data_IF_607698829634
#
_entry.id   IF_607698829634
#
_cell.length_a   1.000
_cell.length_b   1.000
_cell.length_c   1.000
_cell.angle_alpha   90.00
_cell.angle_beta   90.00
_cell.angle_gamma   90.00
#
_symmetry.space_group_name_H-M   'P 1'
#
loop_
_entity.id
_entity.type
_entity.pdbx_description
1 polymer ?
#
# COMPACT_ATOMS: atom_id res chain seq x y z
N UNK A 1 9.41 13.81 1.28
CA UNK A 1 8.13 13.40 1.90
C UNK A 1 7.27 14.11 1.78
N UNK A 2 6.13 13.41 0.91
CA UNK A 2 4.69 13.92 0.88
C UNK A 2 3.78 13.04 1.56
N UNK A 3 2.69 14.56 2.47
CA UNK A 3 2.10 13.52 3.44
C UNK A 3 0.43 13.94 2.58
N UNK A 4 -0.10 12.93 2.60
CA UNK A 4 -1.42 12.72 2.16
C UNK A 4 -2.33 12.32 2.41
N UNK A 5 -3.82 12.80 3.02
CA UNK A 5 -4.79 12.73 3.69
C UNK A 5 -5.80 12.46 2.97
N UNK A 6 -6.09 11.16 2.95
CA UNK A 6 -7.41 10.15 2.87
C UNK A 6 -9.02 10.11 3.13
N UNK A 7 -10.01 9.87 2.60
CA UNK A 7 -11.04 9.86 3.30
C UNK A 7 -12.07 9.44 2.49
N UNK A 8 -13.25 8.58 2.76
CA UNK A 8 -14.08 8.32 2.07
C UNK A 8 -14.96 7.00 2.04
N UNK A 9 -15.24 6.35 0.88
CA UNK A 9 -15.50 4.90 0.60
C UNK A 9 -14.08 3.85 -0.01
N UNK A 10 -14.06 2.62 0.17
CA UNK A 10 -12.54 2.61 -0.35
C UNK A 10 -12.08 2.88 -1.82
N UNK A 11 -13.22 2.51 -2.24
CA UNK A 11 -12.82 3.54 -3.67
C UNK A 11 -12.55 5.16 -4.13
N UNK A 12 -13.89 5.69 -3.26
CA UNK A 12 -12.85 7.22 -3.12
C UNK A 12 -11.67 7.51 -2.77
N UNK A 13 -11.52 6.82 -1.34
CA UNK A 13 -9.94 6.76 -1.46
C UNK A 13 -9.01 6.67 -2.04
N UNK A 14 -9.11 5.17 -2.92
CA UNK A 14 -8.41 5.04 -3.72
C UNK A 14 -8.45 5.60 -4.90
N UNK A 15 -9.35 6.63 -5.37
CA UNK A 15 -8.96 7.85 -6.57
C UNK A 15 -8.88 8.78 -6.12
N UNK A 16 -8.74 8.70 -4.99
CA UNK A 16 -7.74 9.93 -4.53
C UNK A 16 -6.51 9.75 -4.04
N UNK A 17 -6.25 8.94 -3.67
CA UNK A 17 -5.03 7.97 -3.93
C UNK A 17 -4.02 8.19 -5.20
N UNK A 18 -4.99 7.64 -6.13
CA UNK A 18 -4.71 7.44 -7.64
C UNK A 18 -4.04 8.52 -8.06
N UNK A 19 -5.41 9.92 -8.39
CA UNK A 19 -5.28 11.14 -8.74
C UNK A 19 -4.33 11.90 -8.33
N UNK A 20 -4.28 12.20 -7.38
CA UNK A 20 -3.07 12.82 -6.14
C UNK A 20 -1.95 12.49 -6.49
N UNK A 21 -1.23 11.32 -6.53
CA UNK A 21 -0.10 10.28 -7.13
C UNK A 21 0.47 10.03 -8.66
N UNK A 22 -0.79 10.09 -8.99
CA UNK A 22 -0.39 9.78 -10.64
C UNK A 22 0.76 9.54 -10.91
N UNK A 23 1.82 10.66 -11.10
CA UNK A 23 2.49 10.26 -11.66
C UNK A 23 3.87 9.96 -10.48
N UNK A 24 3.95 9.73 -9.15
CA UNK A 24 4.95 9.07 -8.65
C UNK A 24 4.46 7.10 -8.44
N UNK A 25 2.99 6.80 -9.08
CA UNK A 25 2.68 6.04 -9.55
C UNK A 25 2.91 5.05 -10.25
N UNK A 26 2.86 5.83 -11.51
CA UNK A 26 3.42 5.64 -12.93
C UNK A 26 5.05 5.31 -12.41
N UNK A 27 5.92 6.12 -12.56
CA UNK A 27 7.03 5.69 -11.84
C UNK A 27 7.72 4.84 -11.00
N UNK A 28 6.95 4.03 -9.99
CA UNK A 28 6.78 3.04 -9.05
C UNK A 28 6.52 1.47 -10.42
N UNK A 29 5.35 2.17 -10.72
CA UNK A 29 4.79 0.71 -11.33
C UNK A 29 6.18 0.80 -13.04
N UNK A 30 7.05 1.89 -13.36
CA UNK A 30 8.04 1.50 -14.60
C UNK A 30 9.17 0.53 -13.88
N UNK A 31 9.69 1.41 -12.45
CA UNK A 31 10.58 1.45 -11.68
C UNK A 31 10.34 -0.57 -11.64
N UNK A 32 8.93 -1.20 -10.95
CA UNK A 32 8.85 -2.58 -10.38
C UNK A 32 8.85 -3.18 -11.95
N UNK A 33 8.59 -2.49 -12.86
CA UNK A 33 9.14 -3.08 -14.48
C UNK A 33 10.23 -3.91 -14.82
N UNK A 34 10.92 -2.51 -14.38
CA UNK A 34 12.40 -3.25 -14.82
C UNK A 34 12.75 -4.51 -13.95
N UNK A 35 12.53 -4.51 -12.89
CA UNK A 35 12.90 -5.29 -11.72
C UNK A 35 12.28 -7.17 -12.48
N UNK A 36 10.76 -6.73 -13.12
CA UNK A 36 10.12 -8.04 -13.37
C UNK A 36 10.65 -8.56 -14.87
N UNK A 37 11.54 -7.32 -15.65
CA UNK A 37 12.37 -7.60 -16.80
C UNK A 37 13.36 -8.87 -16.57
N UNK A 38 14.01 -9.33 -15.56
CA UNK A 38 14.68 -9.89 -15.56
C UNK A 38 14.85 -11.60 -15.22
N UNK A 39 13.14 -11.98 -14.23
CA UNK A 39 12.90 -13.02 -14.35
C UNK A 39 11.80 -12.89 -13.45
N UNK A 40 10.88 -13.74 -13.67
CA UNK A 40 9.30 -14.14 -12.58
C UNK A 40 8.78 -12.96 -12.37
N UNK A 41 8.15 -12.56 -13.81
CA UNK A 41 6.71 -11.58 -13.71
C UNK A 41 5.98 -12.75 -13.55
N UNK A 42 4.89 -12.52 -12.65
CA UNK A 42 3.79 -13.75 -12.95
C UNK A 42 2.98 -13.18 -14.11
N UNK A 43 2.03 -14.33 -14.62
CA UNK A 43 1.20 -14.31 -15.85
C UNK A 43 -0.03 -13.61 -15.65
N UNK A 44 -0.23 -13.10 -16.65
CA UNK A 44 -1.77 -12.16 -16.06
C UNK A 44 -2.87 -13.08 -15.44
N UNK A 45 -3.13 -14.53 -16.09
CA UNK A 45 -3.73 -15.52 -15.38
C UNK A 45 -3.54 -15.29 -13.83
N UNK A 46 -2.74 -15.69 -13.46
CA UNK A 46 -1.77 -15.52 -12.03
C UNK A 46 -2.03 -14.21 -11.56
N UNK A 47 -2.14 -13.26 -11.71
CA UNK A 47 -2.29 -11.96 -11.47
C UNK A 47 -4.23 -11.45 -10.81
N UNK A 48 -5.12 -12.49 -12.21
CA UNK A 48 -6.13 -12.50 -11.97
C UNK A 48 -6.95 -13.52 -11.28
N UNK A 49 -6.25 -14.70 -11.28
CA UNK A 49 -6.94 -15.77 -9.80
C UNK A 49 -6.76 -14.74 -8.58
N UNK A 50 -4.95 -14.10 -8.72
CA UNK A 50 -5.15 -14.06 -7.07
C UNK A 50 -5.85 -12.55 -6.98
N UNK A 51 -6.20 -11.62 -7.82
CA UNK A 51 -7.14 -10.74 -7.39
C UNK A 51 -8.82 -11.20 -7.32
N UNK A 52 -9.32 -12.46 -7.98
CA UNK A 52 -9.96 -13.11 -8.08
C UNK A 52 -10.45 -13.22 -6.43
N UNK A 53 -9.22 -14.11 -5.78
CA UNK A 53 -9.33 -14.61 -4.45
C UNK A 53 -9.44 -13.01 -3.47
N UNK A 54 -8.55 -12.31 -3.82
CA UNK A 54 -8.64 -10.70 -2.83
C UNK A 54 -9.76 -9.85 -2.81
N UNK A 55 -10.09 -10.25 -4.02
CA UNK A 55 -12.27 -9.44 -4.44
C UNK A 55 -12.99 -10.14 -3.38
N UNK A 56 -13.21 -11.73 -3.39
CA UNK A 56 -13.96 -12.54 -2.47
C UNK A 56 -13.67 -12.73 -1.34
N UNK A 57 -12.71 -12.28 -0.54
CA UNK A 57 -11.32 -12.26 0.90
C UNK A 57 -11.88 -10.66 1.38
N UNK A 58 -11.28 -9.86 0.38
CA UNK A 58 -11.22 -8.43 1.70
C UNK A 58 -11.87 -7.42 -0.04
N UNK A 59 -13.00 -7.47 -0.49
CA UNK A 59 -13.34 -6.49 -1.43
C UNK A 59 -13.36 -5.12 -1.35
N UNK A 60 -13.55 -4.70 0.08
CA UNK A 60 -12.83 -3.43 0.41
C UNK A 60 -11.49 -2.92 -0.06
N UNK A 61 -10.49 -3.99 -0.18
CA UNK A 61 -8.98 -3.79 -0.56
C UNK A 61 -9.00 -3.36 -2.27
N UNK A 62 -10.12 -4.97 -2.46
CA UNK A 62 -10.17 -4.68 -4.12
C UNK A 62 -10.61 -3.39 -4.90
N UNK A 63 -11.82 -2.43 -3.90
CA UNK A 63 -12.30 -1.69 -4.34
C UNK A 63 -11.73 -0.21 -4.22
N UNK A 64 -10.58 -0.20 -3.26
CA UNK A 64 -9.67 1.03 -2.83
C UNK A 64 -8.41 0.76 -4.27
N UNK A 65 -7.79 -0.83 -4.69
CA UNK A 65 -7.43 -0.61 -5.64
C UNK A 65 -7.58 -0.39 -7.09
N UNK A 66 -9.34 -0.37 -7.12
CA UNK A 66 -9.73 0.26 -8.40
C UNK A 66 -9.71 1.11 -8.51
N UNK A 67 -10.05 2.06 -7.53
CA UNK A 67 -10.17 3.73 -7.27
C UNK A 67 -8.48 3.97 -7.83
N UNK A 68 -7.22 3.55 -6.99
CA UNK A 68 -6.14 3.75 -6.86
C UNK A 68 -5.98 3.82 -9.13
N UNK A 69 -6.19 2.71 -9.49
CA UNK A 69 -5.79 2.42 -10.87
C UNK A 69 -6.85 3.27 -11.71
N UNK A 70 -8.18 3.56 -11.47
CA UNK A 70 -8.86 4.59 -12.20
C UNK A 70 -8.61 6.32 -11.95
N UNK A 71 -8.27 6.41 -10.78
CA UNK A 71 -7.77 8.10 -10.21
C UNK A 71 -6.26 8.02 -11.15
N UNK A 72 -5.29 7.15 -11.05
CA UNK A 72 -3.78 6.85 -11.79
C UNK A 72 -3.80 6.63 -13.40
N UNK A 73 -5.14 6.47 -13.92
CA UNK A 73 -5.38 6.29 -15.40
C UNK A 73 -4.49 5.30 -15.38
N UNK A 74 -4.34 4.01 -15.08
CA UNK A 74 -3.73 2.84 -15.11
C UNK A 74 -4.45 1.71 -15.24
N UNK A 75 -3.94 0.51 -15.69
CA UNK A 75 -4.68 -1.07 -15.50
C UNK A 75 -4.62 -1.55 -14.39
N UNK A 76 -5.59 -1.88 -13.67
CA UNK A 76 -5.59 -2.72 -12.57
C UNK A 76 -5.05 -3.27 -12.41
N UNK A 77 -4.68 -4.24 -13.49
CA UNK A 77 -3.85 -5.39 -13.61
C UNK A 77 -2.21 -4.97 -12.83
N UNK A 78 -1.94 -3.81 -12.96
CA UNK A 78 -0.67 -3.12 -12.75
C UNK A 78 -0.59 -3.14 -11.41
N UNK A 79 -1.56 -2.25 -10.89
CA UNK A 79 -1.66 -1.71 -9.54
C UNK A 79 -2.12 -3.39 -8.21
N UNK A 80 -2.53 -4.18 -8.68
CA UNK A 80 -2.60 -5.66 -8.62
C UNK A 80 -1.14 -6.78 -8.75
N UNK A 81 -0.48 -6.12 -9.58
CA UNK A 81 0.94 -6.49 -9.52
C UNK A 81 1.87 -5.69 -8.11
N UNK A 82 1.71 -4.69 -8.41
CA UNK A 82 2.47 -4.12 -7.43
C UNK A 82 2.33 -4.48 -5.75
N UNK A 83 0.63 -4.89 -5.49
CA UNK A 83 0.36 -4.66 -4.23
C UNK A 83 -0.52 -6.64 -3.66
N UNK A 84 0.16 -7.41 -5.00
CA UNK A 84 0.46 -8.44 -4.61
C UNK A 84 1.80 -9.53 -4.66
N UNK A 85 2.92 -8.50 -4.99
CA UNK A 85 3.98 -8.96 -4.47
C UNK A 85 4.99 -8.37 -4.02
N UNK A 86 5.50 -9.26 -2.49
CA UNK A 86 6.07 -8.41 -1.95
C UNK A 86 7.92 -8.22 -2.18
N UNK A 87 7.70 -6.59 -1.92
CA UNK A 87 9.22 -6.61 -2.03
C UNK A 87 10.63 -7.33 -1.73
N UNK A 88 11.65 -7.65 -2.49
CA UNK A 88 12.61 -8.65 -1.67
C UNK A 88 13.44 -7.10 -0.99
N UNK A 89 13.01 -6.87 -0.20
CA UNK A 89 13.59 -5.64 0.60
C UNK A 89 13.93 -6.75 1.96
N UNK A 90 15.00 -5.90 2.61
CA UNK A 90 15.68 -6.46 3.97
C UNK A 90 14.58 -5.05 4.98
N UNK A 91 13.81 -5.75 6.35
CA UNK A 91 14.09 -4.98 7.31
C UNK A 91 14.15 -5.53 8.03
N UNK A 92 14.38 -4.13 9.09
CA UNK A 92 14.71 -4.53 10.65
C UNK A 92 13.71 -3.87 11.71
N UNK A 93 13.37 -4.93 12.10
CA UNK A 93 12.08 -4.61 13.58
C UNK A 93 13.16 -4.73 14.94
N UNK A 94 12.48 -3.66 15.86
CA UNK A 94 12.75 -3.87 16.72
C UNK A 94 12.03 -3.02 18.02
N UNK A 95 11.72 -4.02 18.68
CA UNK A 95 10.74 -3.62 20.03
C UNK A 95 11.40 -3.68 21.31
N UNK A 96 10.90 -2.66 22.06
CA UNK A 96 11.37 -2.60 23.36
C UNK A 96 10.22 -2.41 24.65
N UNK A 97 11.00 -2.97 25.66
CA UNK A 97 9.53 -2.82 26.97
C UNK A 97 10.76 -1.59 27.21
N UNK A 98 9.89 -0.01 27.65
CA UNK A 98 10.67 0.54 28.24
C UNK A 98 9.48 0.76 29.33
N UNK A 99 10.06 1.69 30.47
CA UNK A 99 9.51 2.25 31.74
C UNK A 99 8.21 3.41 31.50
N UNK A 100 8.15 3.86 30.11
CA UNK A 100 7.35 4.94 29.24
C UNK A 100 6.26 4.27 28.85
N UNK A 101 6.51 2.68 28.58
CA UNK A 101 5.70 2.28 27.80
C UNK A 101 6.40 1.31 26.25
N UNK A 102 6.40 0.53 25.75
CA UNK A 102 6.65 -0.31 24.55
C UNK A 102 6.95 0.86 23.39
N UNK A 103 7.90 0.56 22.98
CA UNK A 103 8.50 1.04 21.45
C UNK A 103 8.89 -0.18 20.83
N UNK A 104 7.87 0.25 19.69
CA UNK A 104 8.15 -0.58 17.97
C UNK A 104 9.12 0.95 17.84
N UNK A 105 10.19 0.34 16.48
CA UNK A 105 10.77 0.78 15.48
C UNK A 105 10.64 -0.35 14.41
N UNK A 106 10.85 0.51 13.10
CA UNK A 106 11.26 0.27 11.70
C UNK A 106 12.22 0.66 11.16
N UNK A 107 12.73 0.24 10.52
CA UNK A 107 14.01 -0.27 9.38
C UNK A 107 13.33 -0.28 7.95
N UNK A 108 12.99 -0.05 7.31
CA UNK A 108 12.92 -0.47 5.80
C UNK A 108 14.38 -0.25 4.62
N UNK A 109 14.93 -1.15 4.56
CA UNK A 109 15.92 -1.51 3.92
C UNK A 109 15.91 -0.64 2.01
N UNK A 110 14.73 -0.01 1.88
CA UNK A 110 14.53 0.18 0.17
C UNK A 110 15.87 0.78 -0.25
N UNK A 111 16.17 -0.55 -1.45
CA UNK A 111 17.18 -0.41 -2.13
C UNK A 111 16.65 0.65 -3.23
N UNK A 112 15.07 1.00 -3.67
CA UNK A 112 14.64 1.00 -4.93
C UNK A 112 14.57 2.88 -5.21
N UNK A 113 14.85 4.00 -3.94
CA UNK A 113 14.95 5.35 -3.81
C UNK A 113 13.29 5.52 -4.36
N UNK A 114 12.38 4.85 -3.58
CA UNK A 114 11.07 5.00 -4.32
C UNK A 114 10.58 6.16 -3.26
N UNK A 115 9.84 7.57 -3.36
CA UNK A 115 9.47 7.99 -2.70
C UNK A 115 8.28 7.83 -1.18
N UNK A 116 9.15 8.21 -0.26
CA UNK A 116 8.05 7.53 1.08
C UNK A 116 6.87 9.00 1.38
N UNK A 117 6.21 8.37 1.09
CA UNK A 117 4.36 8.99 1.70
C UNK A 117 3.89 8.28 2.89
N UNK A 118 3.66 9.89 3.51
CA UNK A 118 2.83 9.89 5.01
C UNK A 118 1.67 9.64 4.73
N UNK A 119 1.01 8.52 4.80
CA UNK A 119 -0.43 8.52 4.59
C UNK A 119 -1.43 9.38 5.58
N UNK A 120 -2.39 9.18 5.80
CA UNK A 120 -3.35 9.62 6.65
C UNK A 120 -5.02 9.21 6.29
N UNK A 121 -5.36 8.21 6.61
CA UNK A 121 -6.91 7.82 6.10
C UNK A 121 -7.86 7.20 6.70
N UNK A 122 -9.04 8.00 6.71
CA UNK A 122 -10.45 7.88 7.54
C UNK A 122 -11.45 7.01 6.89
N UNK A 123 -11.73 6.22 7.18
CA UNK A 123 -12.41 5.01 7.14
C UNK A 123 -13.94 5.81 7.48
N UNK A 124 -14.86 5.25 6.52
CA UNK A 124 -16.21 5.65 6.58
C UNK A 124 -16.58 4.93 8.40
N UNK A 125 -15.59 3.93 8.26
CA UNK A 125 -16.20 2.97 9.99
C UNK A 125 -15.62 3.64 11.06
N UNK A 126 -15.28 4.78 10.70
CA UNK A 126 -14.82 5.86 12.47
C UNK A 126 -12.78 5.35 12.33
N UNK A 127 -12.75 4.49 11.65
CA UNK A 127 -11.44 4.23 11.62
C UNK A 127 -10.36 4.87 10.94
N UNK A 128 -9.20 5.83 11.75
CA UNK A 128 -8.49 6.47 11.21
C UNK A 128 -7.04 5.37 10.90
N UNK A 129 -5.67 5.45 9.66
CA UNK A 129 -4.61 5.14 10.26
C UNK A 129 -3.64 5.81 9.45
N UNK A 130 -2.40 5.49 9.79
CA UNK A 130 -1.29 6.96 9.35
C UNK A 130 -0.13 5.71 9.64
N UNK A 131 0.34 5.70 8.24
CA UNK A 131 1.96 4.99 7.89
C UNK A 131 2.67 5.94 6.92
N UNK A 132 3.62 5.18 6.50
CA UNK A 132 4.12 5.78 5.65
C UNK A 132 4.73 4.09 4.70
N UNK A 133 4.25 4.33 3.40
CA UNK A 133 3.97 3.57 2.20
C UNK A 133 4.83 4.25 0.89
N UNK A 134 4.21 3.25 -0.34
CA UNK A 134 4.51 4.02 -1.46
C UNK A 134 4.03 4.25 -1.99
N UNK A 135 4.12 5.18 -3.41
CA UNK A 135 2.81 5.85 -4.00
C UNK A 135 2.01 4.02 -4.53
N UNK A 136 0.44 3.88 -4.51
CA UNK A 136 0.00 2.91 -4.98
C UNK A 136 0.05 1.93 -4.50
N UNK A 137 0.38 1.74 -3.52
CA UNK A 137 0.47 0.90 -2.31
C UNK A 137 -0.92 0.81 -1.41
N UNK A 138 -1.52 -0.27 -1.17
CA UNK A 138 -2.57 -0.49 0.15
C UNK A 138 -1.86 -1.19 0.92
N UNK A 139 -2.76 -1.04 2.27
CA UNK A 139 -2.61 -2.14 3.07
C UNK A 139 -1.00 -1.28 4.13
N UNK A 140 -1.72 0.07 4.36
CA UNK A 140 -1.03 0.44 5.88
C UNK A 140 -1.04 -0.61 6.26
N UNK A 141 0.52 -0.93 6.92
CA UNK A 141 0.60 -1.82 8.39
C UNK A 141 -0.45 -1.50 9.40
N UNK A 142 -1.32 -2.24 9.55
CA UNK A 142 -2.05 -1.97 11.00
C UNK A 142 -1.50 -2.13 12.05
N UNK A 143 -0.93 -1.05 12.56
CA UNK A 143 -0.75 -0.09 13.85
C UNK A 143 -2.04 -0.45 14.40
N UNK A 144 -2.64 -1.61 15.10
CA UNK A 144 -3.65 -1.30 15.55
C UNK A 144 -3.45 -0.21 16.90
N UNK A 145 -4.10 0.61 17.13
CA UNK A 145 -3.56 1.57 18.14
C UNK A 145 -4.69 0.74 18.67
N UNK A 146 -4.08 0.04 20.08
CA UNK A 146 -5.44 -0.46 21.07
C UNK A 146 -5.38 0.62 22.20
N UNK A 147 -6.66 1.43 21.86
CA UNK A 147 -7.28 1.28 22.99
C UNK A 147 -7.65 0.38 23.81
N UNK A 148 -6.96 0.41 24.97
CA UNK A 148 -7.47 -0.35 26.20
C UNK A 148 -6.42 -2.10 26.49
N UNK A 149 -5.45 -1.52 27.50
CA UNK A 149 -4.96 -2.49 28.25
C UNK A 149 -5.21 -2.12 29.44
N UNK A 150 -6.31 -2.46 30.19
CA UNK A 150 -6.59 -2.69 31.56
C UNK A 150 -6.00 -4.03 31.80
#
# INVERSE_FOLDING_TARGET
>A
MIFLTLQGTPYEIGFHHGRELKYLIHNVIRQRGWYFYGTECPSRETIKSAGDKLKSAFPEMMEEMRGIADGADMPLDDILLLNLRPLKEGCSNLALLCEEGPMLGHVDDNIECMADIAFRVRYASGLETKCIAIAGSIGYELQLCESDCT
#
